data_IF_711891367385
#
_entry.id   IF_711891367385
#
_cell.length_a   1.000
_cell.length_b   1.000
_cell.length_c   1.000
_cell.angle_alpha   90.00
_cell.angle_beta   90.00
_cell.angle_gamma   90.00
#
_symmetry.space_group_name_H-M   'P 1'
#
loop_
_entity.id
_entity.type
_entity.pdbx_description
1 polymer ?
#
# COMPACT_ATOMS: atom_id res chain seq x y z
N UNK A 1 -71.55 -5.72 10.25
CA UNK A 1 -70.83 -4.34 9.76
C UNK A 1 -69.69 -3.94 9.78
N UNK A 2 -68.52 -3.87 8.89
CA UNK A 2 -67.16 -3.19 8.90
C UNK A 2 -66.04 -3.87 10.12
N UNK A 3 -65.18 -4.89 9.82
CA UNK A 3 -63.74 -4.89 10.59
C UNK A 3 -63.05 -4.95 8.58
N UNK A 4 -62.54 -3.41 8.32
CA UNK A 4 -62.25 -3.21 7.08
C UNK A 4 -60.91 -3.75 7.04
N UNK A 5 -60.55 -5.16 6.14
CA UNK A 5 -59.26 -5.58 6.32
C UNK A 5 -57.97 -5.03 5.15
N UNK A 6 -57.40 -4.04 5.57
CA UNK A 6 -55.90 -3.47 4.93
C UNK A 6 -55.25 -4.52 3.96
N UNK A 7 -55.54 -4.11 2.65
CA UNK A 7 -54.67 -5.39 2.20
C UNK A 7 -52.90 -4.86 2.17
N UNK A 8 -52.29 -5.81 2.25
CA UNK A 8 -50.74 -5.78 2.61
C UNK A 8 -50.28 -5.33 1.38
N UNK A 9 -49.66 -4.01 1.65
CA UNK A 9 -48.90 -3.56 0.31
C UNK A 9 -47.79 -4.43 0.25
N UNK A 10 -47.54 -4.57 -1.14
CA UNK A 10 -46.86 -5.46 -1.68
C UNK A 10 -45.57 -4.62 -1.60
N UNK A 11 -44.26 -4.67 -1.06
CA UNK A 11 -43.11 -4.08 -0.80
C UNK A 11 -42.21 -4.70 -2.23
N UNK A 12 -42.43 -3.25 -2.55
CA UNK A 12 -41.58 -2.91 -4.02
C UNK A 12 -40.13 -3.67 -3.83
N UNK A 13 -39.35 -4.18 -4.70
CA UNK A 13 -38.11 -3.76 -4.31
C UNK A 13 -37.31 -2.56 -5.00
N UNK A 14 -36.78 -2.26 -3.98
CA UNK A 14 -36.04 -1.58 -4.38
C UNK A 14 -34.94 -2.08 -5.13
N UNK A 15 -34.79 -1.43 -6.51
CA UNK A 15 -34.40 -1.25 -8.03
C UNK A 15 -33.05 -1.09 -7.48
N UNK A 16 -32.04 -1.51 -6.44
CA UNK A 16 -30.78 -1.75 -6.49
C UNK A 16 -29.90 -1.92 -8.03
N UNK A 17 -28.69 -2.02 -7.92
CA UNK A 17 -28.24 -2.37 -9.58
C UNK A 17 -28.11 -3.63 -9.11
N UNK A 18 -28.88 -4.23 -10.42
CA UNK A 18 -28.98 -5.75 -10.74
C UNK A 18 -27.32 -6.16 -10.21
N UNK A 19 -27.37 -7.43 -9.78
CA UNK A 19 -25.72 -7.66 -9.54
C UNK A 19 -25.29 -7.86 -10.75
N UNK A 20 -25.39 -7.88 -12.28
CA UNK A 20 -24.26 -8.16 -13.18
C UNK A 20 -23.96 -6.55 -13.34
N UNK A 21 -24.42 -5.49 -13.41
CA UNK A 21 -24.27 -3.93 -13.59
C UNK A 21 -23.34 -4.44 -12.35
N UNK A 22 -22.99 -4.42 -10.83
CA UNK A 22 -22.16 -4.37 -9.64
C UNK A 22 -21.20 -5.08 -10.43
N UNK A 23 -21.27 -6.29 -11.08
CA UNK A 23 -20.14 -7.21 -11.56
C UNK A 23 -19.43 -6.19 -12.71
N UNK A 24 -19.97 -5.99 -12.83
CA UNK A 24 -19.51 -5.10 -14.85
C UNK A 24 -18.73 -3.71 -14.06
N UNK A 25 -19.10 -2.77 -13.00
CA UNK A 25 -18.80 -1.92 -12.58
C UNK A 25 -17.45 -2.39 -11.98
N UNK A 26 -17.29 -3.09 -11.01
CA UNK A 26 -16.47 -3.51 -10.07
C UNK A 26 -14.93 -4.53 -11.08
N UNK A 27 -15.16 -4.97 -12.34
CA UNK A 27 -14.61 -5.41 -13.01
C UNK A 27 -13.54 -3.91 -13.67
N UNK A 28 -14.32 -3.46 -14.52
CA UNK A 28 -13.54 -2.17 -15.21
C UNK A 28 -13.35 -0.99 -14.36
N UNK A 29 -13.96 -1.04 -12.76
CA UNK A 29 -12.99 0.27 -12.33
C UNK A 29 -11.48 -0.24 -11.62
N UNK A 30 -11.36 -1.88 -11.30
CA UNK A 30 -10.11 -2.22 -10.69
C UNK A 30 -9.01 -2.21 -11.50
N UNK A 31 -9.25 -2.58 -12.97
CA UNK A 31 -8.67 -2.90 -14.02
C UNK A 31 -7.70 -1.43 -15.01
N UNK A 32 -9.23 -0.80 -14.95
CA UNK A 32 -8.56 1.01 -15.39
C UNK A 32 -7.16 1.28 -14.13
N UNK A 33 -8.38 1.62 -13.07
CA UNK A 33 -7.39 2.18 -11.77
C UNK A 33 -6.02 1.52 -11.65
N UNK A 34 -6.20 0.21 -11.78
CA UNK A 34 -4.26 -0.18 -10.96
C UNK A 34 -3.59 0.22 -12.15
N UNK A 35 -3.90 0.03 -13.83
CA UNK A 35 -3.02 0.53 -15.02
C UNK A 35 -2.73 1.71 -15.06
N UNK A 36 -3.44 3.11 -14.08
CA UNK A 36 -3.54 4.46 -13.62
C UNK A 36 -1.90 5.14 -12.69
N UNK A 37 -2.58 3.64 -11.71
CA UNK A 37 -1.42 3.66 -10.51
C UNK A 37 -0.36 3.13 -10.57
N UNK A 38 -0.05 2.25 -11.63
CA UNK A 38 0.80 1.47 -12.04
C UNK A 38 1.85 2.64 -13.04
N UNK A 39 0.82 3.60 -14.25
CA UNK A 39 1.82 4.35 -14.69
C UNK A 39 2.26 5.56 -13.85
N UNK A 40 1.35 5.85 -13.10
CA UNK A 40 2.21 6.96 -11.78
C UNK A 40 3.18 6.82 -11.12
N UNK A 41 3.35 5.47 -10.66
CA UNK A 41 4.35 4.99 -10.08
C UNK A 41 5.51 5.00 -10.84
N UNK A 42 5.36 4.00 -12.22
CA UNK A 42 6.88 4.16 -13.22
C UNK A 42 7.25 5.37 -13.77
N UNK A 43 6.65 6.72 -13.52
CA UNK A 43 6.90 7.29 -13.56
C UNK A 43 7.57 8.31 -12.15
N UNK A 44 6.96 8.00 -11.21
CA UNK A 44 7.78 8.18 -9.49
C UNK A 44 9.13 7.84 -9.58
N UNK A 45 9.36 6.46 -10.01
CA UNK A 45 10.50 5.51 -9.70
C UNK A 45 11.19 6.28 -10.38
N UNK A 46 11.21 6.49 -11.55
CA UNK A 46 11.96 7.31 -12.99
C UNK A 46 12.66 8.69 -12.34
N UNK A 47 11.83 9.41 -11.56
CA UNK A 47 11.95 10.52 -11.24
C UNK A 47 12.62 11.01 -9.99
N UNK A 48 12.26 9.67 -9.15
CA UNK A 48 13.29 9.24 -7.57
C UNK A 48 14.50 9.04 -7.62
N UNK A 49 15.32 8.34 -8.81
CA UNK A 49 16.65 7.69 -8.79
C UNK A 49 17.59 9.18 -9.01
N UNK A 50 17.22 9.94 -9.68
CA UNK A 50 18.18 11.34 -9.97
C UNK A 50 17.91 12.16 -8.33
N UNK A 51 17.00 12.20 -7.92
CA UNK A 51 16.49 13.19 -6.83
C UNK A 51 17.48 12.38 -5.77
N UNK A 52 17.57 11.02 -5.46
CA UNK A 52 18.23 10.17 -4.26
C UNK A 52 20.34 10.90 -4.84
N UNK A 53 20.15 11.27 -5.75
CA UNK A 53 21.81 11.24 -5.78
C UNK A 53 21.89 12.97 -5.19
N UNK A 54 21.24 14.06 -5.26
CA UNK A 54 20.66 15.17 -4.68
C UNK A 54 20.68 15.05 -3.01
N UNK A 55 20.20 13.89 -2.63
CA UNK A 55 19.95 13.65 -0.93
C UNK A 55 20.85 13.40 -0.70
N UNK A 56 21.69 12.32 -1.35
CA UNK A 56 23.09 12.36 -0.68
C UNK A 56 23.99 13.44 -0.65
N UNK A 57 24.15 13.94 -1.73
CA UNK A 57 25.27 15.06 -1.91
C UNK A 57 25.07 16.29 -0.84
N UNK A 58 23.85 16.57 -0.40
CA UNK A 58 23.54 17.20 0.31
C UNK A 58 23.60 16.70 2.23
N UNK A 59 23.66 15.62 2.14
CA UNK A 59 23.97 15.07 3.30
C UNK A 59 25.42 15.01 3.51
N UNK A 60 26.24 14.73 2.81
CA UNK A 60 27.63 14.03 2.59
C UNK A 60 28.72 15.43 3.44
N UNK A 61 28.31 15.96 3.11
CA UNK A 61 28.70 17.56 4.30
C UNK A 61 28.44 17.24 5.27
N UNK A 62 27.17 16.85 5.98
CA UNK A 62 26.75 16.22 7.37
C UNK A 62 27.16 15.42 7.99
N UNK A 63 27.70 14.27 7.47
CA UNK A 63 28.55 13.02 7.87
C UNK A 63 29.70 13.73 8.38
N UNK A 64 30.44 14.38 6.95
CA UNK A 64 32.08 15.05 6.82
C UNK A 64 32.16 15.75 8.31
N UNK A 65 31.20 16.32 8.56
CA UNK A 65 31.20 17.56 9.66
C UNK A 65 30.89 17.18 10.90
N UNK A 66 30.57 16.22 10.72
CA UNK A 66 30.10 15.33 12.63
C UNK A 66 29.29 16.20 13.01
N UNK A 67 28.24 17.31 12.32
CA UNK A 67 27.56 18.04 13.42
C UNK A 67 26.69 17.70 14.56
N UNK A 68 26.96 17.82 15.21
CA UNK A 68 26.00 17.14 16.69
C UNK A 68 25.60 18.47 16.98
N UNK A 69 24.07 18.13 17.92
CA UNK A 69 23.18 19.08 18.31
C UNK A 69 23.55 19.50 19.50
N UNK A 70 23.52 20.60 19.85
CA UNK A 70 23.86 21.24 21.31
C UNK A 70 23.10 20.39 22.09
N UNK A 71 23.99 19.97 23.50
CA UNK A 71 22.86 19.20 24.37
C UNK A 71 21.52 20.34 25.17
N UNK A 72 21.32 21.38 24.89
CA UNK A 72 20.67 22.12 25.22
C UNK A 72 19.47 22.61 23.99
N UNK A 73 18.86 21.49 23.85
CA UNK A 73 17.26 21.93 22.86
C UNK A 73 16.85 22.86 23.39
N UNK A 74 16.85 24.25 22.90
CA UNK A 74 15.64 25.00 23.37
C UNK A 74 14.39 25.36 22.80
N UNK A 75 14.64 25.23 21.01
CA UNK A 75 13.59 24.58 19.86
C UNK A 75 13.63 23.93 18.77
N UNK A 76 12.77 22.86 18.97
CA UNK A 76 12.79 21.68 18.19
C UNK A 76 11.82 21.41 16.80
N UNK A 77 12.23 21.37 15.79
CA UNK A 77 11.37 21.66 14.14
C UNK A 77 11.03 20.41 13.70
N UNK A 78 9.96 20.03 13.35
CA UNK A 78 9.43 18.70 12.49
C UNK A 78 9.01 19.06 11.52
N UNK A 79 9.49 19.04 10.13
CA UNK A 79 8.82 18.55 8.89
C UNK A 79 8.24 17.41 8.72
N UNK A 80 6.84 16.97 8.42
CA UNK A 80 6.22 15.96 8.17
C UNK A 80 6.02 15.65 7.06
N UNK A 81 6.52 15.10 5.83
CA UNK A 81 6.28 15.09 4.80
C UNK A 81 4.72 13.66 4.27
N UNK A 82 3.90 14.48 3.98
CA UNK A 82 2.74 13.50 3.46
C UNK A 82 1.99 14.06 2.34
N UNK A 83 1.04 13.71 1.77
CA UNK A 83 0.14 14.11 0.55
C UNK A 83 -1.47 14.27 0.85
N UNK A 84 -2.37 14.96 0.29
CA UNK A 84 -3.30 14.92 0.88
C UNK A 84 -5.07 14.29 0.03
N UNK A 85 -3.86 13.19 -0.94
CA UNK A 85 -4.83 12.22 -0.87
C UNK A 85 -4.83 10.93 -0.22
N UNK A 86 -6.23 10.41 0.17
CA UNK A 86 -6.20 9.26 0.96
C UNK A 86 -6.10 7.99 0.13
N UNK A 87 -6.65 6.34 0.47
CA UNK A 87 -6.23 5.21 -0.14
C UNK A 87 -5.29 4.90 -0.87
N UNK A 88 -4.11 4.96 0.91
CA UNK A 88 -2.54 4.55 0.81
C UNK A 88 -2.18 3.38 1.71
N UNK A 89 -3.49 3.50 2.29
CA UNK A 89 -3.08 2.67 3.70
C UNK A 89 -2.32 2.84 4.71
N UNK A 90 -1.28 2.88 5.27
CA UNK A 90 -0.80 3.22 6.42
C UNK A 90 0.45 4.52 6.13
N UNK A 91 0.34 4.79 4.99
CA UNK A 91 1.63 5.65 4.73
C UNK A 91 1.32 7.09 5.59
N UNK A 92 0.39 7.54 6.32
CA UNK A 92 0.28 8.70 6.67
C UNK A 92 0.31 8.44 8.41
N UNK A 93 -0.44 6.91 8.78
CA UNK A 93 -0.11 6.83 9.64
C UNK A 93 0.98 6.76 10.38
N UNK A 94 1.98 5.97 9.45
CA UNK A 94 3.37 5.61 10.14
C UNK A 94 4.07 6.91 10.53
N UNK A 95 4.06 8.06 9.22
CA UNK A 95 4.43 9.52 10.04
C UNK A 95 3.80 9.93 10.91
N UNK A 96 2.80 9.98 11.06
CA UNK A 96 2.07 10.62 12.26
C UNK A 96 2.30 10.01 13.69
N UNK A 97 2.71 8.54 13.31
CA UNK A 97 3.08 7.89 14.84
C UNK A 97 4.54 8.10 14.93
N UNK A 98 5.53 8.37 13.97
CA UNK A 98 6.69 8.88 14.54
C UNK A 98 6.88 10.47 15.33
N UNK A 99 5.99 11.36 14.52
CA UNK A 99 5.83 12.25 15.35
C UNK A 99 5.47 12.93 16.60
N UNK A 100 4.50 11.67 17.13
CA UNK A 100 3.34 11.93 18.19
C UNK A 100 4.26 11.07 19.16
N UNK A 101 5.91 9.92 18.58
CA UNK A 101 6.61 9.16 19.65
C UNK A 101 7.66 10.32 19.84
N UNK A 102 7.61 11.37 18.85
CA UNK A 102 8.62 12.75 19.52
C UNK A 102 7.61 13.21 20.29
N UNK A 103 8.41 14.00 22.19
CA UNK A 103 7.59 14.56 22.77
C UNK A 103 8.08 16.10 23.29
N UNK A 104 7.88 17.16 23.24
CA UNK A 104 6.99 18.20 24.60
C UNK A 104 6.91 19.76 24.04
N UNK A 105 8.00 19.83 23.17
CA UNK A 105 7.89 21.35 22.84
C UNK A 105 8.80 21.28 21.22
N UNK A 106 7.76 20.80 20.41
CA UNK A 106 7.65 20.44 19.57
C UNK A 106 7.27 21.37 18.19
N UNK A 107 7.71 22.05 17.41
CA UNK A 107 6.78 22.97 16.08
C UNK A 107 6.83 21.57 14.64
N UNK A 108 5.70 21.57 14.58
CA UNK A 108 5.26 21.09 13.58
C UNK A 108 4.74 21.83 12.09
N UNK A 109 5.55 21.28 11.17
CA UNK A 109 4.98 21.84 10.04
C UNK A 109 5.26 20.77 9.20
N UNK A 110 3.23 20.41 8.72
CA UNK A 110 2.96 19.76 7.92
C UNK A 110 3.42 20.12 6.60
N UNK A 111 3.55 18.97 5.78
CA UNK A 111 3.88 18.77 4.13
C UNK A 111 2.34 18.16 3.83
N UNK A 112 1.32 18.35 3.48
CA UNK A 112 0.14 17.59 3.28
C UNK A 112 -1.59 17.87 3.99
N UNK A 113 -2.02 18.19 4.18
CA UNK A 113 -3.57 18.33 4.68
C UNK A 113 -4.00 16.66 5.67
N UNK A 114 -3.50 15.71 5.06
CA UNK A 114 -3.80 14.01 5.70
C UNK A 114 -2.89 14.33 7.03
N UNK A 115 -1.69 14.93 6.94
CA UNK A 115 -0.90 14.84 8.61
C UNK A 115 -1.54 16.20 9.68
N UNK A 116 -1.77 17.50 8.55
CA UNK A 116 -2.72 17.64 9.98
C UNK A 116 -3.90 17.36 10.66
N UNK A 117 -4.65 16.48 9.50
CA UNK A 117 -5.92 15.68 9.74
C UNK A 117 -5.64 14.82 11.15
N UNK A 118 -4.58 14.01 10.90
CA UNK A 118 -4.02 13.19 11.66
C UNK A 118 -3.71 13.66 13.17
N UNK A 119 -2.81 14.95 13.70
CA UNK A 119 -2.60 15.71 14.35
C UNK A 119 -2.73 16.25 14.73
N UNK A 120 -4.44 16.91 14.41
CA UNK A 120 -5.08 18.12 14.93
C UNK A 120 -5.62 17.76 16.15
N UNK A 121 -6.23 16.29 16.73
CA UNK A 121 -6.24 16.09 17.93
C UNK A 121 -5.24 15.57 19.20
N UNK A 122 -4.22 16.12 18.90
CA UNK A 122 -2.95 15.46 19.70
C UNK A 122 -2.31 16.65 20.16
N UNK A 123 -1.45 17.15 18.50
CA UNK A 123 -0.96 18.58 18.40
C UNK A 123 -1.08 19.40 17.28
N UNK A 124 -2.79 19.74 17.44
CA UNK A 124 -3.15 20.46 16.46
C UNK A 124 -2.57 21.94 17.29
N UNK A 125 -2.40 22.40 18.56
CA UNK A 125 -1.37 24.32 18.66
C UNK A 125 -0.27 23.82 18.51
N UNK A 126 0.71 22.96 18.14
CA UNK A 126 1.80 22.96 17.40
C UNK A 126 2.25 23.07 16.41
N UNK A 127 1.25 23.62 15.40
CA UNK A 127 1.21 23.24 14.06
C UNK A 127 2.05 24.96 13.68
N UNK A 128 2.98 24.92 13.07
CA UNK A 128 3.36 26.17 12.24
C UNK A 128 2.84 26.63 11.37
N UNK A 129 2.93 25.80 10.07
CA UNK A 129 2.12 25.99 9.06
C UNK A 129 1.79 24.58 8.37
N UNK A 130 0.84 24.83 7.22
CA UNK A 130 0.41 23.61 6.99
C UNK A 130 0.20 23.46 5.33
N UNK A 131 0.66 23.11 3.94
CA UNK A 131 1.18 23.05 3.43
C UNK A 131 -0.34 21.92 2.69
N UNK A 132 -1.04 22.22 1.78
CA UNK A 132 -1.87 21.75 0.80
C UNK A 132 -1.44 21.67 -0.18
N UNK A 133 -2.62 21.03 -1.42
CA UNK A 133 -2.32 20.91 -2.72
C UNK A 133 -0.70 19.53 -2.95
N UNK A 134 -0.57 18.96 -2.02
CA UNK A 134 0.99 18.33 -2.41
C UNK A 134 0.23 16.67 -2.70
N UNK A 135 0.53 16.14 -3.64
CA UNK A 135 0.20 14.53 -3.70
C UNK A 135 -1.00 15.04 -5.42
N UNK A 136 -1.08 15.70 -5.91
CA UNK A 136 -1.92 15.72 -6.88
C UNK A 136 -1.09 15.60 -7.90
N UNK A 137 -0.73 16.78 -8.30
CA UNK A 137 0.52 16.10 -9.39
C UNK A 137 1.87 16.53 -8.77
N UNK A 138 2.94 15.44 -9.65
CA UNK A 138 3.91 14.95 -9.06
C UNK A 138 4.91 15.96 -8.67
N UNK A 139 5.51 16.09 -7.50
CA UNK A 139 6.18 17.24 -7.35
C UNK A 139 7.26 17.65 -7.51
N UNK A 140 7.71 18.83 -7.69
CA UNK A 140 8.67 19.79 -8.40
C UNK A 140 9.86 20.31 -8.13
N UNK A 141 10.73 21.23 -7.84
CA UNK A 141 11.57 21.47 -6.92
C UNK A 141 11.31 23.02 -6.34
N UNK A 142 10.50 23.31 -7.37
CA UNK A 142 9.56 24.56 -6.97
C UNK A 142 9.02 24.87 -5.87
N UNK A 143 7.62 23.19 -5.67
CA UNK A 143 7.07 23.02 -4.64
C UNK A 143 7.52 23.24 -3.60
N UNK A 144 9.23 22.53 -3.67
CA UNK A 144 10.01 22.13 -2.40
C UNK A 144 10.96 23.71 -2.04
N UNK A 145 10.89 24.51 -2.86
CA UNK A 145 11.16 25.98 -2.94
C UNK A 145 10.54 26.80 -1.79
N UNK A 146 9.13 26.50 -2.37
CA UNK A 146 8.08 27.31 -1.85
C UNK A 146 7.75 27.21 -0.40
N UNK A 147 7.79 25.85 -0.22
CA UNK A 147 8.12 25.08 1.31
C UNK A 147 9.28 25.60 2.36
N UNK A 148 10.07 25.63 1.58
CA UNK A 148 11.77 25.94 2.40
C UNK A 148 11.77 27.63 2.37
N UNK A 149 11.11 28.25 1.83
CA UNK A 149 10.90 29.82 1.67
C UNK A 149 10.01 30.32 2.83
N UNK A 150 8.50 29.64 2.68
CA UNK A 150 8.10 30.43 3.89
C UNK A 150 8.14 29.50 5.77
N UNK A 151 8.99 28.70 5.24
CA UNK A 151 9.97 28.09 6.46
C UNK A 151 10.78 29.01 7.26
N UNK A 152 11.56 29.85 6.04
CA UNK A 152 12.37 30.70 6.48
C UNK A 152 11.65 32.45 6.65
N UNK A 153 10.96 32.73 6.16
CA UNK A 153 10.46 33.76 6.14
C UNK A 153 9.41 33.62 7.41
N UNK A 154 9.16 32.70 8.47
CA UNK A 154 8.09 32.63 9.68
C UNK A 154 8.87 33.42 10.74
N UNK A 155 10.52 33.36 10.67
CA UNK A 155 10.97 33.89 12.06
C UNK A 155 11.27 33.26 12.88
N UNK A 156 10.92 32.27 12.52
CA UNK A 156 11.13 30.70 13.74
C UNK A 156 12.51 30.22 13.82
N UNK A 157 12.97 30.56 14.67
CA UNK A 157 14.45 30.15 14.87
C UNK A 157 14.25 28.62 15.73
N UNK A 158 15.12 27.68 15.37
CA UNK A 158 15.45 26.36 15.51
C UNK A 158 16.64 26.58 15.49
N UNK A 159 16.90 25.34 16.83
CA UNK A 159 18.47 24.66 16.82
C UNK A 159 18.84 23.56 16.14
N UNK A 160 17.66 22.66 16.37
CA UNK A 160 17.67 21.00 15.59
C UNK A 160 16.15 21.21 14.88
N UNK A 161 16.00 20.54 13.83
CA UNK A 161 15.03 19.65 13.24
C UNK A 161 15.05 18.83 12.26
N UNK A 162 14.10 17.97 12.32
CA UNK A 162 14.07 17.04 11.42
C UNK A 162 12.82 17.02 10.76
N UNK A 163 12.99 16.47 8.98
CA UNK A 163 12.18 16.06 7.76
C UNK A 163 11.89 14.42 8.08
N UNK A 164 10.39 14.30 8.67
CA UNK A 164 10.56 12.60 8.94
C UNK A 164 9.14 12.60 7.58
N UNK A 165 9.87 11.75 6.75
CA UNK A 165 9.02 10.83 5.28
C UNK A 165 9.43 9.71 5.19
N UNK A 166 8.33 9.02 4.63
CA UNK A 166 8.38 7.51 3.90
C UNK A 166 9.52 7.40 3.28
N UNK A 167 10.82 6.81 3.16
CA UNK A 167 11.75 6.08 2.62
C UNK A 167 11.18 4.74 1.89
N UNK A 168 11.18 4.88 -0.30
CA UNK A 168 10.60 3.70 -0.80
C UNK A 168 12.06 2.83 -0.76
N UNK A 169 11.54 1.02 -0.32
CA UNK A 169 12.93 0.25 -0.39
C UNK A 169 12.29 -0.76 -1.74
N UNK A 170 10.78 -0.98 -1.74
CA UNK A 170 10.93 -2.11 -2.82
C UNK A 170 9.32 -1.62 -2.49
N UNK A 171 8.90 -2.54 -3.77
CA UNK A 171 7.17 -2.00 -4.42
C UNK A 171 6.35 -1.96 -3.39
N UNK A 172 7.03 -3.02 -2.62
CA UNK A 172 5.65 -3.75 -1.13
C UNK A 172 6.56 -3.20 0.46
N UNK A 173 7.41 -2.75 0.26
CA UNK A 173 7.77 -2.33 1.92
C UNK A 173 8.61 -0.78 1.54
N UNK A 174 8.01 0.06 2.52
CA UNK A 174 8.77 1.14 2.91
C UNK A 174 9.29 1.40 4.13
N UNK A 175 9.77 2.27 4.60
CA UNK A 175 10.84 2.51 5.57
C UNK A 175 9.96 4.28 6.13
N UNK A 176 9.65 4.42 7.33
CA UNK A 176 9.70 6.02 7.97
C UNK A 176 10.66 6.17 8.58
N UNK A 177 11.84 7.37 7.85
CA UNK A 177 13.07 7.23 8.20
C UNK A 177 12.68 9.39 8.70
N UNK A 178 14.05 9.43 9.42
CA UNK A 178 14.12 10.95 9.29
C UNK A 178 15.27 11.35 9.17
N UNK A 179 15.70 12.86 8.49
CA UNK A 179 16.48 13.51 8.17
C UNK A 179 16.98 14.64 8.86
N UNK A 180 18.04 14.56 10.02
CA UNK A 180 18.11 15.79 10.29
C UNK A 180 18.22 17.29 9.64
N UNK A 181 18.24 18.26 10.20
CA UNK A 181 18.20 19.94 9.69
C UNK A 181 18.68 20.42 10.87
N UNK A 182 19.89 21.41 10.45
CA UNK A 182 20.64 22.23 11.53
C UNK A 182 20.62 23.51 11.40
N UNK A 183 20.59 24.09 12.27
CA UNK A 183 20.71 26.19 11.87
C UNK A 183 21.86 26.17 11.68
N UNK A 184 21.70 28.08 11.50
CA UNK A 184 23.32 28.49 10.61
C UNK A 184 24.38 28.24 12.28
N UNK A 185 23.69 28.79 13.11
CA UNK A 185 24.38 28.51 14.17
C UNK A 185 24.94 27.05 14.52
N UNK A 186 24.13 26.22 14.78
CA UNK A 186 24.61 24.90 15.28
C UNK A 186 25.65 24.04 13.69
N UNK A 187 25.69 24.84 12.81
CA UNK A 187 26.80 24.34 11.73
C UNK A 187 27.61 25.33 12.35
N UNK A 188 27.71 26.47 12.06
CA UNK A 188 29.03 27.20 12.31
C UNK A 188 29.81 26.81 13.60
N UNK A 189 28.87 26.42 14.89
CA UNK A 189 29.54 25.88 16.02
C UNK A 189 30.52 24.74 16.23
N UNK A 190 30.42 24.12 14.59
CA UNK A 190 31.03 22.80 14.76
C UNK A 190 32.73 22.95 14.47
N UNK A 191 33.39 22.07 14.95
CA UNK A 191 35.00 21.57 14.89
C UNK A 191 35.15 21.57 13.71
N UNK A 192 34.55 21.11 13.00
CA UNK A 192 35.32 20.33 11.23
C UNK A 192 34.90 21.36 10.18
N UNK A 193 34.01 22.51 10.87
CA UNK A 193 33.64 23.39 9.10
C UNK A 193 35.03 24.21 9.13
N UNK A 194 35.81 24.55 10.23
CA UNK A 194 36.99 25.05 10.32
C UNK A 194 38.15 24.29 9.09
N UNK A 195 37.63 23.41 8.36
CA UNK A 195 38.93 22.53 7.28
C UNK A 195 38.50 22.96 6.11
N UNK A 196 37.38 24.06 5.97
CA UNK A 196 36.99 24.54 4.27
C UNK A 196 37.61 26.44 4.79
N UNK A 197 38.63 26.56 4.11
CA UNK A 197 39.35 27.52 4.40
C UNK A 197 38.82 29.04 3.94
N UNK A 198 37.76 29.15 2.82
CA UNK A 198 36.82 29.97 2.20
C UNK A 198 35.53 29.67 2.40
N UNK A 199 34.64 29.63 3.77
CA UNK A 199 33.55 29.92 3.53
C UNK A 199 33.17 31.55 4.44
N UNK A 200 32.51 32.35 3.79
CA UNK A 200 32.20 33.27 3.76
C UNK A 200 31.08 33.09 4.58
N UNK A 201 30.57 34.03 5.68
CA UNK A 201 28.98 33.64 6.56
C UNK A 201 27.88 33.52 5.56
N UNK A 202 27.77 34.53 4.59
CA UNK A 202 27.17 34.48 3.57
C UNK A 202 26.56 33.89 2.83
N UNK A 203 27.91 32.38 2.13
CA UNK A 203 28.11 31.48 0.85
C UNK A 203 27.35 30.43 2.36
N UNK A 204 27.71 30.02 3.66
CA UNK A 204 26.97 29.41 4.43
C UNK A 204 25.63 29.55 4.26
N UNK A 205 25.24 30.73 4.41
CA UNK A 205 23.61 30.67 4.75
C UNK A 205 22.96 30.52 3.56
N UNK A 206 23.37 31.15 2.24
CA UNK A 206 22.87 30.49 0.60
C UNK A 206 23.30 28.45 0.36
N UNK A 207 24.18 28.48 1.37
CA UNK A 207 24.19 26.60 1.28
C UNK A 207 23.49 26.04 2.24
N UNK A 208 22.95 26.46 3.49
CA UNK A 208 21.65 26.22 4.07
C UNK A 208 20.75 25.83 3.37
N UNK A 209 20.29 27.40 2.66
CA UNK A 209 18.87 27.45 2.77
C UNK A 209 18.69 26.61 1.24
N UNK A 210 19.87 26.33 0.26
CA UNK A 210 20.05 25.44 -0.68
C UNK A 210 19.64 24.30 -0.51
N UNK A 211 20.39 23.75 0.59
CA UNK A 211 20.03 22.29 1.64
C UNK A 211 19.07 21.92 1.82
N UNK A 212 18.28 22.86 2.68
CA UNK A 212 16.74 22.86 3.03
C UNK A 212 15.78 22.24 2.21
N UNK A 213 15.96 23.13 1.00
CA UNK A 213 15.49 22.76 -0.13
C UNK A 213 15.51 21.26 -0.83
N UNK A 214 16.93 20.95 -0.70
CA UNK A 214 17.06 20.00 -1.94
C UNK A 214 16.45 18.45 -0.73
N UNK A 215 16.85 18.84 0.95
CA UNK A 215 15.97 17.54 1.34
C UNK A 215 14.69 17.76 1.63
N UNK A 216 14.01 18.28 1.40
CA UNK A 216 12.57 18.39 1.52
C UNK A 216 12.42 18.13 -0.08
N UNK A 217 12.89 18.64 -1.10
CA UNK A 217 12.19 17.82 -2.41
C UNK A 217 13.01 16.34 -2.51
N UNK A 218 13.90 16.11 -1.87
CA UNK A 218 14.46 14.09 -1.54
C UNK A 218 13.35 13.50 -1.05
N UNK A 219 12.80 14.63 0.29
CA UNK A 219 11.66 13.42 1.27
C UNK A 219 9.97 13.49 0.24
N UNK A 220 10.13 14.67 -0.73
CA UNK A 220 8.52 14.24 -1.01
C UNK A 220 8.62 13.97 -2.56
N UNK A 221 9.90 13.12 -3.23
CA UNK A 221 9.98 12.11 -3.99
C UNK A 221 9.91 11.06 -3.66
N UNK A 222 10.42 10.51 -2.31
CA UNK A 222 10.51 9.07 -1.72
C UNK A 222 9.50 9.48 -0.89
N UNK A 223 8.34 9.79 -0.31
CA UNK A 223 7.31 9.97 -0.07
C UNK A 223 6.19 9.31 -1.69
N UNK A 224 6.60 10.76 -2.46
CA UNK A 224 5.43 9.79 -3.37
C UNK A 224 5.27 8.92 -3.94
N UNK A 225 6.78 8.05 -4.21
CA UNK A 225 6.95 7.01 -4.78
C UNK A 225 6.45 5.68 -4.00
N UNK A 226 6.46 5.97 -2.39
CA UNK A 226 6.15 5.02 -1.39
C UNK A 226 4.71 4.99 -1.67
N UNK A 227 4.01 5.97 -1.60
CA UNK A 227 2.39 6.34 -1.96
C UNK A 227 2.05 5.86 -2.78
N UNK A 228 2.61 6.39 -3.98
CA UNK A 228 1.69 5.34 -5.27
C UNK A 228 1.89 3.84 -4.98
N UNK A 229 3.00 3.11 -5.03
CA UNK A 229 3.21 1.96 -4.85
C UNK A 229 2.38 1.15 -4.05
N UNK A 230 2.23 1.93 -2.97
CA UNK A 230 0.92 1.28 -1.63
C UNK A 230 -0.62 1.00 -2.63
N UNK A 231 -0.69 2.78 -2.93
CA UNK A 231 -2.37 2.64 -3.91
C UNK A 231 -2.19 1.02 -4.75
N UNK A 232 -1.09 1.40 -5.66
CA UNK A 232 -1.22 0.39 -6.59
C UNK A 232 -1.80 -1.05 -6.32
N UNK A 233 -0.54 -1.40 -5.14
CA UNK A 233 -0.92 -2.94 -3.87
C UNK A 233 -1.84 -3.14 -3.20
N UNK A 234 -2.80 -2.39 -2.67
CA UNK A 234 -4.07 -2.09 -2.11
C UNK A 234 -4.73 -2.48 -2.83
N UNK A 235 -4.82 -2.43 -4.05
CA UNK A 235 -5.97 -2.73 -5.07
C UNK A 235 -5.66 -4.36 -5.66
N UNK A 236 -4.40 -5.26 -5.60
CA UNK A 236 -4.05 -5.83 -6.07
C UNK A 236 -4.12 -7.02 -4.95
N UNK A 237 -3.97 -6.71 -3.55
CA UNK A 237 -3.94 -7.76 -2.73
C UNK A 237 -6.04 -7.60 -2.34
N UNK A 238 -6.49 -7.02 -2.44
CA UNK A 238 -7.52 -7.22 -2.18
C UNK A 238 -8.80 -7.63 -3.01
N UNK A 239 -8.29 -7.43 -4.37
CA UNK A 239 -8.36 -8.21 -5.48
C UNK A 239 -8.27 -10.12 -5.39
N UNK A 240 -7.08 -10.50 -5.11
CA UNK A 240 -6.21 -11.82 -4.84
C UNK A 240 -6.98 -12.11 -4.07
N UNK A 241 -7.15 -11.91 -2.68
CA UNK A 241 -8.25 -11.65 -1.17
C UNK A 241 -9.02 -12.70 -1.78
N UNK A 242 -10.13 -11.96 -2.07
CA UNK A 242 -11.47 -11.99 -2.71
C UNK A 242 -11.64 -13.12 -3.63
N UNK A 243 -10.37 -13.27 -4.62
CA UNK A 243 -10.53 -14.64 -5.49
C UNK A 243 -9.93 -15.91 -4.91
N UNK A 244 -9.30 -15.71 -3.59
CA UNK A 244 -8.54 -16.65 -3.03
C UNK A 244 -9.99 -17.43 -1.96
N UNK A 245 -11.26 -16.14 -1.44
CA UNK A 245 -12.29 -16.72 -0.69
C UNK A 245 -13.21 -17.22 -1.26
N UNK A 246 -13.51 -16.66 -2.94
CA UNK A 246 -14.44 -16.76 -4.04
C UNK A 246 -14.06 -18.68 -4.15
N UNK A 247 -12.84 -18.90 -4.43
CA UNK A 247 -12.19 -20.28 -4.39
C UNK A 247 -12.31 -21.33 -3.94
N UNK A 248 -12.42 -20.73 -2.93
CA UNK A 248 -12.50 -21.82 -1.29
C UNK A 248 -13.92 -22.21 -1.16
N UNK A 249 -14.64 -21.33 -1.51
CA UNK A 249 -16.02 -21.45 -1.52
C UNK A 249 -16.74 -22.36 -2.17
N UNK A 250 -16.70 -21.93 -3.82
CA UNK A 250 -16.62 -22.56 -5.39
C UNK A 250 -16.07 -24.28 -4.02
N UNK A 251 -15.24 -24.54 -4.09
CA UNK A 251 -14.69 -25.77 -3.70
C UNK A 251 -15.51 -26.18 -2.47
N UNK A 252 -15.86 -25.70 -1.68
CA UNK A 252 -16.77 -26.25 -0.65
C UNK A 252 -17.72 -26.42 -1.38
N UNK A 253 -18.56 -25.81 -1.87
CA UNK A 253 -19.79 -26.16 -2.37
C UNK A 253 -20.44 -27.14 -3.15
N UNK A 254 -18.72 -26.87 -4.65
CA UNK A 254 -19.18 -28.31 -5.26
C UNK A 254 -18.80 -29.53 -4.45
N UNK A 255 -17.78 -29.39 -3.43
CA UNK A 255 -18.13 -30.89 -2.94
C UNK A 255 -18.89 -31.04 -1.87
N UNK A 256 -19.92 -30.08 -1.22
CA UNK A 256 -21.46 -30.30 -1.00
C UNK A 256 -22.13 -30.94 -1.81
N UNK A 257 -22.29 -30.44 -2.89
CA UNK A 257 -23.24 -31.00 -4.19
C UNK A 257 -22.74 -32.29 -4.22
N UNK A 258 -21.35 -32.78 -4.91
CA UNK A 258 -21.31 -34.03 -4.85
C UNK A 258 -21.52 -35.01 -4.16
N UNK A 259 -21.59 -34.39 -2.48
CA UNK A 259 -21.73 -35.60 -1.29
C UNK A 259 -23.62 -35.87 -1.66
N UNK A 260 -23.94 -34.86 -1.89
CA UNK A 260 -25.21 -34.83 -2.03
C UNK A 260 -26.05 -35.24 -3.33
N UNK A 261 -25.45 -35.94 -4.41
CA UNK A 261 -25.67 -36.43 -5.50
C UNK A 261 -25.85 -37.80 -5.01
N UNK A 262 -24.18 -37.96 -4.62
CA UNK A 262 -23.70 -39.37 -3.91
C UNK A 262 -25.37 -40.40 -3.10
N UNK A 263 -25.48 -39.40 -2.22
CA UNK A 263 -26.65 -40.06 -1.35
C UNK A 263 -27.48 -40.33 -2.67
N UNK A 264 -28.74 -39.34 -3.41
CA UNK A 264 -28.82 -39.76 -4.35
C UNK A 264 -28.79 -41.47 -4.61
N UNK A 265 -27.44 -40.93 -5.75
CA UNK A 265 -27.70 -42.68 -6.16
C UNK A 265 -27.68 -43.29 -5.17
N UNK A 266 -27.25 -43.72 -3.74
CA UNK A 266 -27.06 -44.55 -3.27
C UNK A 266 -28.71 -44.54 -2.66
N UNK A 267 -29.69 -44.21 -2.63
CA UNK A 267 -31.00 -43.95 -2.36
C UNK A 267 -31.86 -45.00 -3.15
N UNK A 268 -31.40 -44.39 -4.73
CA UNK A 268 -32.06 -45.28 -5.56
C UNK A 268 -31.76 -46.46 -5.92
N UNK A 269 -30.25 -47.25 -5.57
CA UNK A 269 -29.92 -48.02 -5.39
C UNK A 269 -30.77 -48.99 -4.18
N UNK A 270 -30.76 -48.72 -3.05
CA UNK A 270 -31.46 -48.73 -1.72
C UNK A 270 -32.74 -49.43 -2.30
N UNK A 271 -33.67 -48.54 -3.19
CA UNK A 271 -35.25 -48.71 -3.47
C UNK A 271 -35.69 -49.53 -4.63
N UNK A 272 -34.42 -50.27 -5.03
CA UNK A 272 -34.74 -50.54 -6.46
C UNK A 272 -34.48 -51.98 -6.16
N UNK A 273 -34.62 -53.13 -5.46
CA UNK A 273 -34.63 -54.41 -5.58
C UNK A 273 -36.16 -55.05 -5.53
N UNK A 274 -36.56 -54.63 -6.20
CA UNK A 274 -37.84 -55.41 -6.74
C UNK A 274 -38.44 -54.61 -8.26
N UNK A 275 -38.08 -54.97 -9.53
CA UNK A 275 -38.98 -55.39 -10.69
C UNK A 275 -37.95 -55.25 -11.99
N UNK A 276 -37.55 -56.65 -11.87
CA UNK A 276 -37.12 -57.07 -13.49
C UNK A 276 -38.33 -58.08 -14.17
N UNK A 277 -38.53 -57.21 -15.30
CA UNK A 277 -39.56 -58.03 -16.52
C UNK A 277 -39.61 -56.72 -16.86
N UNK A 278 -39.44 -56.15 -18.69
CA UNK A 278 -39.80 -56.68 -19.76
C UNK A 278 -38.91 -55.65 -20.65
N UNK A 279 -38.18 -56.05 -21.43
CA UNK A 279 -37.75 -56.43 -22.72
C UNK A 279 -37.19 -55.23 -23.25
N UNK A 280 -35.86 -55.13 -23.91
CA UNK A 280 -35.67 -54.70 -25.59
C UNK A 280 -36.65 -54.45 -26.51
N UNK A 281 -36.02 -53.51 -27.17
CA UNK A 281 -36.13 -52.95 -28.74
C UNK A 281 -36.00 -51.63 -28.33
N UNK A 282 -35.01 -50.84 -29.54
CA UNK A 282 -34.50 -50.60 -30.55
C UNK A 282 -32.87 -49.97 -30.35
N UNK A 283 -31.82 -50.95 -30.75
CA UNK A 283 -31.12 -50.85 -31.89
C UNK A 283 -29.33 -50.03 -32.22
N UNK A 284 -28.72 -50.52 -32.27
CA UNK A 284 -27.30 -50.02 -32.47
C UNK A 284 -27.20 -49.12 -33.96
N UNK A 285 -26.40 -47.76 -33.79
CA UNK A 285 -26.01 -46.87 -34.90
C UNK A 285 -25.21 -45.75 -33.38
N UNK A 286 -23.98 -45.38 -33.64
CA UNK A 286 -22.90 -45.11 -34.61
C UNK A 286 -22.03 -45.17 -33.65
N UNK A 287 -20.91 -45.91 -34.19
CA UNK A 287 -19.44 -45.90 -34.02
C UNK A 287 -19.18 -44.95 -34.17
N UNK A 288 -17.62 -45.06 -34.64
CA UNK A 288 -16.75 -44.10 -35.70
C UNK A 288 -16.65 -41.99 -35.86
N UNK A 289 -16.11 -41.14 -35.40
CA UNK A 289 -15.35 -40.14 -35.89
C UNK A 289 -14.23 -39.53 -34.70
N UNK A 290 -13.26 -40.70 -34.14
CA UNK A 290 -12.20 -39.53 -33.97
C UNK A 290 -11.68 -38.74 -35.24
N UNK A 291 -11.69 -37.94 -35.40
CA UNK A 291 -11.06 -37.42 -36.05
C UNK A 291 -9.78 -36.27 -35.05
N UNK A 292 -8.62 -36.57 -35.02
CA UNK A 292 -7.85 -35.22 -34.61
C UNK A 292 -7.68 -34.09 -35.25
N UNK A 293 -7.45 -33.28 -34.35
CA UNK A 293 -6.61 -32.06 -34.55
C UNK A 293 -6.37 -31.63 -33.39
N UNK A 294 -5.04 -31.55 -32.99
CA UNK A 294 -4.10 -30.65 -32.76
C UNK A 294 -3.35 -31.16 -31.57
N UNK A 295 -1.93 -31.15 -31.60
CA UNK A 295 -0.66 -30.33 -30.71
C UNK A 295 -0.61 -30.46 -29.69
N UNK A 296 0.25 -30.58 -28.78
CA UNK A 296 1.86 -31.20 -29.08
C UNK A 296 2.59 -31.92 -27.51
N UNK A 297 4.01 -32.22 -27.74
CA UNK A 297 4.47 -32.83 -26.66
C UNK A 297 4.55 -33.26 -25.64
N UNK A 298 5.12 -34.34 -26.12
CA UNK A 298 5.78 -35.63 -24.88
C UNK A 298 6.50 -34.97 -23.88
N UNK A 299 6.34 -35.36 -22.73
CA UNK A 299 7.89 -35.22 -21.53
C UNK A 299 7.42 -36.60 -21.34
N UNK A 300 8.33 -37.13 -21.50
CA UNK A 300 8.23 -38.81 -21.01
C UNK A 300 9.38 -38.97 -18.99
N UNK A 301 8.32 -39.57 -18.54
CA UNK A 301 8.63 -39.41 -16.84
C UNK A 301 8.53 -41.11 -16.50
N UNK A 302 8.80 -42.07 -17.13
CA UNK A 302 9.60 -43.21 -16.24
C UNK A 302 10.36 -42.79 -15.00
N UNK A 303 10.00 -42.68 -13.71
CA UNK A 303 10.76 -42.83 -12.63
C UNK A 303 9.73 -42.23 -11.50
N UNK A 304 9.16 -43.44 -10.88
CA UNK A 304 9.32 -43.43 -9.01
C UNK A 304 8.61 -44.33 -8.96
N UNK A 305 9.42 -45.48 -8.76
CA UNK A 305 9.43 -46.84 -7.68
C UNK A 305 9.70 -46.13 -6.73
N UNK A 306 9.13 -46.76 -5.73
CA UNK A 306 9.80 -46.61 -3.70
C UNK A 306 9.19 -45.09 -3.18
N UNK A 307 8.07 -45.50 -2.87
CA UNK A 307 8.36 -45.04 -0.94
C UNK A 307 6.52 -45.14 -0.59
N UNK A 308 6.21 -45.94 0.77
CA UNK A 308 5.15 -45.54 1.60
C UNK A 308 4.71 -46.71 1.80
N UNK A 309 5.00 -47.66 2.34
CA UNK A 309 4.35 -48.92 3.02
C UNK A 309 4.71 -48.89 4.95
N UNK A 310 4.86 -48.01 5.36
CA UNK A 310 5.17 -47.50 6.55
C UNK A 310 3.75 -47.25 7.77
N UNK A 311 2.83 -48.11 8.09
CA UNK A 311 2.57 -47.38 9.65
C UNK A 311 1.29 -48.53 9.65
N UNK A 312 1.31 -49.80 10.39
CA UNK A 312 0.48 -50.80 11.26
C UNK A 312 0.54 -50.76 12.50
N UNK A 313 0.59 -49.82 13.58
CA UNK A 313 0.80 -49.72 14.90
C UNK A 313 -0.28 -50.63 15.70
N UNK A 314 0.71 -51.94 16.21
CA UNK A 314 0.09 -52.79 17.16
C UNK A 314 0.18 -51.91 18.27
N UNK A 315 -0.88 -51.79 19.19
CA UNK A 315 -1.26 -52.43 20.73
C UNK A 315 -2.32 -52.46 21.45
N UNK A 316 -2.77 -53.28 21.78
CA UNK A 316 -4.03 -53.39 22.30
C UNK A 316 -3.94 -54.64 23.69
N UNK A 317 -3.98 -54.15 24.30
CA UNK A 317 -3.94 -55.66 25.77
C UNK A 317 -2.91 -55.39 26.47
N UNK A 318 -2.91 -56.01 28.05
CA UNK A 318 -4.25 -55.60 28.96
C UNK A 318 -3.96 -54.56 29.58
#
# INVERSE_FOLDING_TARGET
TNSEVLPLETYAPCSGPTWTTLRSLKRLQISSLFCAYFAKYARAERELKPARVYGVGALALYEKAEIKAPEDKKKYLIVGVSSDRGLCGAIHSSVAKNIKAQIANLTVVGVGDKLRTLLQRTHGKNFLFNFKEIGRKPPTFGDASIIALELLNSGYEFDEGSVIYNRFRSVISYRTEEKPIYSLETVSGSENVSVYDDIDADVLQNYQEFTLANIIFYSLKESTTSEQSVRMLTLTFNRTRQAVITKELIEIISGAELRANQKVSFKQSSTGKEKLFWQSKVFCSFNSSAWSESFAHGVNWTLLDSAILVNRGVNSGP
#
